data_IF_634866568856
#
_entry.id   IF_634866568856
#
_cell.length_a   1.000
_cell.length_b   1.000
_cell.length_c   1.000
_cell.angle_alpha   90.00
_cell.angle_beta   90.00
_cell.angle_gamma   90.00
#
_symmetry.space_group_name_H-M   'P 1'
#
loop_
_entity.id
_entity.type
_entity.pdbx_description
1 polymer ?
#
# COMPACT_ATOMS: atom_id res chain seq x y z
N UNK A 1 10.63 -6.40 7.73
CA UNK A 1 10.28 -7.21 6.63
C UNK A 1 10.94 -8.45 6.73
N UNK A 2 12.01 -8.55 7.47
CA UNK A 2 12.66 -10.17 7.51
C UNK A 2 11.48 -11.22 8.17
N UNK A 3 11.35 -10.67 9.74
CA UNK A 3 10.85 -11.26 10.22
C UNK A 3 9.11 -11.83 9.49
N UNK A 4 8.65 -11.11 8.40
CA UNK A 4 7.10 -11.50 7.87
C UNK A 4 7.96 -12.22 6.50
N UNK A 5 8.64 -11.90 6.07
CA UNK A 5 9.52 -12.70 4.90
C UNK A 5 9.46 -14.46 5.88
N UNK A 6 10.66 -14.10 6.72
CA UNK A 6 10.36 -15.52 7.47
C UNK A 6 8.90 -16.29 7.64
N UNK A 7 7.88 -15.74 8.45
CA UNK A 7 6.55 -15.93 8.50
C UNK A 7 5.57 -16.70 7.54
N UNK A 8 6.33 -16.55 6.49
CA UNK A 8 5.44 -16.93 5.49
C UNK A 8 6.20 -17.90 4.39
N UNK A 9 7.41 -18.25 4.67
CA UNK A 9 8.77 -19.28 3.92
C UNK A 9 8.04 -20.43 4.07
N UNK A 10 7.93 -21.19 2.37
CA UNK A 10 7.31 -22.51 2.51
C UNK A 10 5.65 -22.67 2.65
N UNK A 11 4.86 -21.28 2.66
CA UNK A 11 3.90 -21.35 2.91
C UNK A 11 2.80 -21.27 1.38
N UNK A 12 1.89 -21.09 1.02
CA UNK A 12 1.44 -20.96 0.22
C UNK A 12 0.51 -19.73 0.26
N UNK A 13 0.05 -19.00 -0.81
CA UNK A 13 -0.51 -17.87 -0.59
C UNK A 13 -2.26 -17.86 0.04
N UNK A 14 -2.75 -18.89 -0.57
CA UNK A 14 -4.15 -19.60 0.18
C UNK A 14 -3.87 -19.65 2.26
N UNK A 15 -3.09 -20.09 2.14
CA UNK A 15 -2.25 -20.57 3.74
C UNK A 15 -1.91 -19.54 4.44
N UNK A 16 -1.81 -18.16 3.90
CA UNK A 16 -1.31 -17.14 4.68
C UNK A 16 -2.60 -16.53 5.43
N UNK A 17 -2.60 -16.09 5.74
CA UNK A 17 -3.34 -15.22 7.12
C UNK A 17 -2.27 -13.93 7.31
N UNK A 18 -2.76 -12.87 6.71
CA UNK A 18 -2.26 -11.50 6.95
C UNK A 18 -1.32 -11.05 8.53
N UNK A 19 -2.80 -11.18 9.11
CA UNK A 19 -2.79 -10.73 10.42
C UNK A 19 -1.86 -11.80 11.27
N UNK A 20 -2.21 -12.73 10.86
CA UNK A 20 -1.22 -13.59 12.10
C UNK A 20 0.33 -13.59 11.38
N UNK A 21 0.72 -13.58 9.87
CA UNK A 21 2.08 -13.04 9.88
C UNK A 21 2.31 -11.82 10.03
N UNK A 22 1.63 -10.71 10.36
CA UNK A 22 1.64 -9.30 11.26
C UNK A 22 1.79 -9.77 12.58
N UNK A 23 1.43 -10.82 13.25
CA UNK A 23 1.28 -11.17 14.69
C UNK A 23 2.88 -11.84 14.68
N UNK A 24 3.23 -12.73 14.16
CA UNK A 24 5.09 -13.47 13.88
C UNK A 24 5.60 -12.39 13.97
N UNK A 25 5.57 -11.65 12.68
CA UNK A 25 6.55 -10.85 12.68
C UNK A 25 6.70 -9.85 14.16
N UNK A 26 5.68 -9.08 14.54
CA UNK A 26 5.70 -8.57 15.66
C UNK A 26 6.24 -8.98 16.81
N UNK A 27 6.07 -10.08 17.18
CA UNK A 27 6.76 -10.52 18.71
C UNK A 27 8.58 -11.00 18.35
N UNK A 28 8.76 -11.27 17.09
CA UNK A 28 9.86 -11.04 16.46
C UNK A 28 10.91 -10.18 16.73
N UNK A 29 10.00 -8.71 16.46
CA UNK A 29 10.70 -7.64 16.34
C UNK A 29 11.34 -6.51 17.55
N UNK A 30 11.89 -6.26 17.86
CA UNK A 30 13.12 -5.74 18.71
C UNK A 30 12.81 -4.62 18.88
N UNK A 31 13.20 -3.70 17.56
CA UNK A 31 13.28 -2.11 16.38
C UNK A 31 11.98 -1.82 16.80
N UNK A 32 11.75 -0.76 17.54
CA UNK A 32 10.47 0.27 17.83
C UNK A 32 10.07 0.97 16.60
N UNK A 33 8.61 1.52 16.60
CA UNK A 33 7.77 2.06 15.55
C UNK A 33 8.21 1.48 14.01
N UNK A 34 7.14 0.31 13.55
CA UNK A 34 7.06 -0.16 12.50
C UNK A 34 5.81 -0.21 11.98
N UNK A 35 5.90 0.33 10.45
CA UNK A 35 4.14 0.04 10.01
C UNK A 35 4.22 -0.90 8.69
N UNK A 36 3.23 -1.58 8.80
CA UNK A 36 3.06 -2.70 8.35
C UNK A 36 1.56 -2.89 7.68
N UNK A 37 1.38 -3.11 5.70
CA UNK A 37 0.62 -3.22 5.21
C UNK A 37 1.07 -4.77 4.57
N UNK A 38 0.44 -5.81 5.03
CA UNK A 38 0.30 -7.29 4.63
C UNK A 38 -0.66 -7.25 3.45
N UNK A 39 -0.16 -8.17 2.46
CA UNK A 39 -1.37 -8.40 1.33
C UNK A 39 -1.06 -9.74 1.29
N UNK A 40 -1.96 -11.03 1.23
CA UNK A 40 -1.77 -12.13 0.29
C UNK A 40 -2.86 -12.20 -0.76
N UNK A 41 -2.61 -12.85 -2.07
CA UNK A 41 -3.52 -12.93 -3.09
C UNK A 41 -3.59 -14.46 -3.48
N UNK A 42 -4.86 -14.70 -3.09
CA UNK A 42 -5.15 -16.02 -3.64
C UNK A 42 -6.52 -16.49 -3.47
N UNK A 43 -6.75 -17.52 -4.72
CA UNK A 43 -8.19 -17.87 -4.71
C UNK A 43 -9.26 -17.29 -5.40
N UNK A 44 -8.61 -15.88 -6.49
CA UNK A 44 -9.74 -14.92 -6.56
C UNK A 44 -9.99 -13.92 -5.29
N UNK A 45 -9.00 -13.58 -4.69
CA UNK A 45 -9.37 -12.69 -3.54
C UNK A 45 -8.29 -12.11 -3.03
N UNK A 46 -7.64 -10.81 -2.66
CA UNK A 46 -7.25 -10.08 -1.58
C UNK A 46 -7.38 -10.04 -0.10
N UNK A 47 -6.74 -10.57 0.54
CA UNK A 47 -6.29 -10.58 2.02
C UNK A 47 -5.95 -9.79 2.36
N UNK A 48 -5.74 -8.88 3.11
CA UNK A 48 -5.22 -7.70 3.74
C UNK A 48 -4.70 -7.56 5.43
N UNK A 49 -3.91 -7.11 6.02
CA UNK A 49 -3.77 -6.58 7.67
C UNK A 49 -3.02 -5.16 7.07
N UNK A 50 -3.71 -4.42 7.62
CA UNK A 50 -3.09 -2.53 7.63
C UNK A 50 -2.60 -2.65 9.01
N UNK A 51 -1.93 -1.81 9.28
CA UNK A 51 -1.93 -0.43 10.13
C UNK A 51 -1.24 0.09 10.30
N UNK A 52 -1.64 1.37 10.41
CA UNK A 52 -1.24 3.02 9.78
C UNK A 52 -1.67 3.20 8.40
N UNK A 53 -1.08 4.45 7.94
CA UNK A 53 -1.46 4.99 6.52
C UNK A 53 -1.04 4.98 5.47
N UNK A 54 0.35 3.15 6.04
CA UNK A 54 0.34 2.68 4.36
C UNK A 54 -0.72 1.88 3.50
N UNK A 55 -0.89 1.72 2.54
CA UNK A 55 -2.27 1.27 1.80
C UNK A 55 -1.77 0.84 0.37
N UNK A 56 -3.07 0.37 -0.12
CA UNK A 56 -3.24 -0.11 -1.61
C UNK A 56 -4.39 0.21 -2.17
N UNK A 57 -4.03 0.34 -3.54
CA UNK A 57 -5.54 0.53 -4.48
C UNK A 57 -5.48 -0.99 -5.29
N UNK A 58 -7.31 -0.86 -5.43
CA UNK A 58 -7.32 -2.59 -6.90
C UNK A 58 -8.04 -1.72 -7.74
N UNK A 59 -7.13 -1.61 -8.93
CA UNK A 59 -7.80 -1.13 -10.33
C UNK A 59 -7.91 -1.96 -10.96
N UNK A 60 -9.01 -1.88 -11.28
CA UNK A 60 -9.66 -2.57 -12.60
C UNK A 60 -10.36 -2.13 -13.65
N UNK A 61 -10.20 -2.39 -15.33
CA UNK A 61 -10.33 -1.26 -16.22
C UNK A 61 -9.49 0.05 -16.38
N UNK A 62 -9.09 0.55 -15.85
CA UNK A 62 -8.19 2.19 -15.81
C UNK A 62 -8.85 2.58 -14.40
N UNK A 63 -9.68 2.06 -13.89
CA UNK A 63 -10.44 2.55 -12.65
C UNK A 63 -10.28 2.14 -11.16
N UNK A 64 -10.07 2.40 -10.44
CA UNK A 64 -10.05 2.19 -8.89
C UNK A 64 -11.33 1.75 -8.46
N UNK A 65 -11.30 0.50 -8.46
CA UNK A 65 -12.38 0.12 -7.64
C UNK A 65 -11.80 -0.30 -6.23
N UNK A 66 -11.44 -0.47 -5.64
CA UNK A 66 -10.76 -0.56 -3.51
C UNK A 66 -9.86 0.45 -3.72
N UNK A 67 -9.95 1.48 -2.41
CA UNK A 67 -8.89 2.08 -1.96
C UNK A 67 -9.03 1.56 -0.62
N UNK A 68 -7.69 1.47 0.06
CA UNK A 68 -7.56 0.26 1.14
C UNK A 68 -8.13 1.98 2.29
N UNK A 69 -8.63 2.05 3.56
CA UNK A 69 -8.60 2.95 4.47
C UNK A 69 -7.15 3.18 5.08
N UNK A 70 -6.96 4.40 5.01
CA UNK A 70 -5.80 4.56 6.39
C UNK A 70 -6.20 4.81 7.41
N UNK A 71 -5.45 4.27 8.42
CA UNK A 71 -5.47 4.37 9.64
C UNK A 71 -4.59 4.85 10.42
N UNK A 72 -5.30 6.10 11.17
CA UNK A 72 -4.44 7.49 11.65
C UNK A 72 -5.22 7.88 13.17
N UNK A 73 -4.73 8.15 14.29
CA UNK A 73 -5.69 8.80 15.15
C UNK A 73 -6.08 10.55 14.86
N UNK A 74 -5.37 11.16 13.80
CA UNK A 74 -6.06 12.58 13.04
C UNK A 74 -5.18 12.55 12.17
N UNK A 75 -4.73 13.79 11.64
CA UNK A 75 -4.01 14.54 10.18
C UNK A 75 -2.22 14.27 11.07
N UNK A 76 -2.11 13.35 9.60
CA UNK A 76 -0.30 13.00 9.86
C UNK A 76 0.09 12.04 11.29
N UNK A 77 -0.79 11.49 11.62
CA UNK A 77 -0.54 10.49 12.93
C UNK A 77 -0.88 9.41 12.84
N UNK A 78 -0.60 8.93 11.99
CA UNK A 78 -0.49 6.88 11.56
C UNK A 78 -0.26 6.41 13.23
N UNK A 79 -1.13 5.07 13.59
CA UNK A 79 -1.14 4.17 14.17
C UNK A 79 0.47 3.40 14.43
N UNK A 80 0.71 3.35 15.33
CA UNK A 80 2.42 2.65 15.25
C UNK A 80 2.84 1.81 15.74
N UNK A 81 3.16 0.68 15.82
CA UNK A 81 2.95 -0.66 16.71
C UNK A 81 4.86 -0.67 17.31
N UNK A 82 4.99 -0.33 18.98
CA UNK A 82 5.75 -0.50 19.78
C UNK A 82 5.90 -1.10 21.08
N UNK A 83 7.29 -1.18 21.14
CA UNK A 83 7.26 -2.29 22.48
C UNK A 83 7.06 -1.65 23.57
N UNK A 84 6.65 -0.38 23.70
CA UNK A 84 6.21 -0.09 25.08
C UNK A 84 5.34 1.21 25.40
N UNK A 85 4.43 1.89 24.32
CA UNK A 85 2.92 1.96 24.13
C UNK A 85 2.41 2.70 22.71
N UNK A 86 2.68 1.33 22.13
CA UNK A 86 2.10 1.45 20.77
C UNK A 86 0.81 0.66 20.76
N UNK A 87 0.24 0.60 19.38
CA UNK A 87 -0.42 -0.50 19.10
C UNK A 87 -0.36 -1.84 18.99
N UNK A 88 -1.45 -2.78 19.15
CA UNK A 88 -1.27 -4.18 19.04
C UNK A 88 -0.94 -4.66 17.57
N UNK A 89 -0.99 -6.14 17.16
CA UNK A 89 -1.48 -6.33 16.01
C UNK A 89 -2.71 -6.72 16.09
N UNK A 90 -3.45 -7.00 16.85
CA UNK A 90 -4.87 -6.99 16.82
C UNK A 90 -5.51 -6.20 16.54
N UNK A 91 -5.03 -4.96 16.84
CA UNK A 91 -5.78 -3.11 16.00
C UNK A 91 -5.76 -3.32 14.77
N UNK A 92 -4.57 -4.08 13.94
CA UNK A 92 -5.04 -3.96 12.38
C UNK A 92 -5.95 -4.58 11.70
N UNK A 93 -6.16 -3.77 10.96
CA UNK A 93 -8.13 -3.76 10.01
C UNK A 93 -7.87 -4.87 9.13
N UNK A 94 -8.84 -5.76 9.00
CA UNK A 94 -8.31 -6.81 7.95
C UNK A 94 -9.45 -6.55 6.61
N UNK A 95 -8.77 -6.76 5.75
CA UNK A 95 -9.66 -6.61 4.33
C UNK A 95 -9.88 -7.47 3.44
N UNK A 96 -10.93 -7.94 2.96
CA UNK A 96 -10.97 -9.06 2.13
C UNK A 96 -11.50 -8.44 0.33
N UNK A 97 -10.90 -8.34 -0.28
CA UNK A 97 -11.34 -7.57 -1.74
C UNK A 97 -11.71 -8.77 -2.78
N UNK A 98 -12.49 -8.91 -3.18
CA UNK A 98 -12.14 -9.90 -4.89
C UNK A 98 -11.60 -8.54 -5.64
N UNK A 99 -10.83 -10.00 -5.98
CA UNK A 99 -9.93 -9.40 -7.67
C UNK A 99 -10.16 -10.71 -8.45
N UNK A 100 -10.36 -9.93 -9.96
CA UNK A 100 -10.46 -10.66 -11.23
C UNK A 100 -9.18 -10.24 -11.58
N UNK A 101 -9.00 -11.43 -12.85
CA UNK A 101 -7.78 -11.47 -14.32
C UNK A 101 -7.57 -9.98 -14.67
N UNK A 102 -6.58 -9.39 -14.74
CA UNK A 102 -6.29 -8.35 -15.26
C UNK A 102 -6.43 -6.80 -14.33
N UNK A 103 -6.94 -7.47 -13.12
CA UNK A 103 -6.61 -6.44 -12.04
C UNK A 103 -4.99 -6.25 -11.88
N UNK A 104 -4.98 -4.66 -11.28
CA UNK A 104 -3.66 -3.97 -10.68
C UNK A 104 -3.43 -3.72 -9.43
N UNK A 105 -3.18 -4.28 -8.78
CA UNK A 105 -2.84 -3.75 -7.11
C UNK A 105 -1.40 -2.98 -7.29
N UNK A 106 -1.81 -2.04 -6.84
CA UNK A 106 -0.93 -0.69 -6.43
C UNK A 106 -0.31 -0.56 -4.83
N UNK A 107 0.45 -1.27 -4.08
CA UNK A 107 0.62 -1.28 -2.83
C UNK A 107 2.00 -0.25 -2.19
N UNK A 108 1.70 1.05 -1.19
CA UNK A 108 2.74 2.01 -0.86
C UNK A 108 2.41 2.66 0.31
N UNK A 109 3.69 3.10 0.82
CA UNK A 109 3.73 4.27 2.03
C UNK A 109 2.84 5.40 1.76
N UNK A 110 2.68 5.97 2.85
CA UNK A 110 1.98 7.01 2.73
C UNK A 110 2.61 8.29 1.83
N UNK A 111 3.86 8.36 1.63
CA UNK A 111 4.80 9.27 0.80
C UNK A 111 4.06 8.77 -0.22
N UNK A 112 3.14 7.78 -0.91
CA UNK A 112 2.78 7.53 -2.46
C UNK A 112 1.46 8.44 -2.65
N UNK A 113 0.88 8.14 -2.01
CA UNK A 113 -0.57 8.49 -1.61
C UNK A 113 -0.74 9.73 -0.79
N UNK A 114 -0.09 10.58 -0.32
CA UNK A 114 0.22 11.66 -0.01
C UNK A 114 0.32 12.91 -1.12
N UNK A 115 1.23 12.62 -2.14
CA UNK A 115 1.68 13.43 -2.87
C UNK A 115 0.84 12.79 -4.60
N UNK A 116 0.45 11.79 -4.84
CA UNK A 116 -0.58 11.48 -5.75
C UNK A 116 -1.94 10.96 -5.31
N UNK A 117 -2.78 11.70 -6.66
CA UNK A 117 -4.06 11.80 -6.53
C UNK A 117 -4.26 10.14 -6.71
N UNK A 118 -5.44 9.49 -6.47
CA UNK A 118 -6.31 8.20 -7.39
C UNK A 118 -6.12 8.39 -8.68
N UNK A 119 -6.48 9.41 -9.06
CA UNK A 119 -6.45 9.96 -11.11
C UNK A 119 -5.62 9.78 -11.20
N UNK A 120 -4.01 10.54 -10.58
CA UNK A 120 -2.67 10.16 -11.13
C UNK A 120 -2.49 8.86 -11.49
N UNK A 121 -2.91 8.38 -10.73
CA UNK A 121 -2.37 6.85 -10.66
C UNK A 121 -2.63 6.16 -11.24
N UNK A 122 -3.83 6.35 -11.85
CA UNK A 122 -4.64 5.56 -12.62
C UNK A 122 -4.17 5.55 -13.82
N UNK A 123 -4.36 7.24 -14.16
CA UNK A 123 -3.69 7.44 -15.25
C UNK A 123 -2.30 6.69 -15.63
N UNK A 124 -1.49 6.87 -14.77
CA UNK A 124 0.43 6.33 -15.02
C UNK A 124 -0.44 4.95 -15.42
N UNK A 125 -0.89 3.90 -14.61
CA UNK A 125 -1.20 2.71 -14.88
C UNK A 125 -1.61 1.99 -16.22
N UNK A 126 -2.78 3.37 -16.93
CA UNK A 126 -3.58 3.04 -17.38
C UNK A 126 -2.29 3.07 -19.31
N UNK A 127 -1.50 4.02 -18.97
CA UNK A 127 -0.56 4.35 -19.69
C UNK A 127 0.32 3.28 -20.09
N UNK A 128 1.05 3.16 -18.81
CA UNK A 128 2.12 1.92 -18.81
C UNK A 128 1.56 0.40 -19.09
N UNK A 129 0.35 0.39 -19.10
CA UNK A 129 -0.44 -0.93 -19.47
C UNK A 129 -0.51 -0.92 -21.09
N UNK A 130 -0.95 0.36 -21.97
CA UNK A 130 -0.79 0.15 -23.13
C UNK A 130 0.27 0.17 -23.80
N UNK A 131 1.71 -0.27 -23.16
CA UNK A 131 2.94 -0.41 -23.08
C UNK A 131 2.97 -1.68 -22.85
N UNK A 132 1.85 -2.71 -22.32
CA UNK A 132 2.48 -3.97 -21.68
C UNK A 132 3.60 -3.66 -20.74
N UNK A 133 3.78 -2.82 -20.02
CA UNK A 133 4.82 -2.51 -19.14
C UNK A 133 4.90 -4.02 -18.25
N UNK A 134 6.01 -3.65 -17.88
CA UNK A 134 5.95 -4.80 -16.62
C UNK A 134 5.44 -4.15 -15.14
N UNK A 135 4.95 -4.71 -13.82
CA UNK A 135 4.88 -4.42 -12.46
C UNK A 135 6.07 -3.55 -12.19
N UNK A 136 7.43 -3.94 -12.71
CA UNK A 136 8.39 -2.82 -11.76
C UNK A 136 8.69 -1.41 -12.45
N UNK A 137 7.67 -1.65 -13.58
CA UNK A 137 8.30 -0.62 -14.35
C UNK A 137 7.25 0.86 -13.91
N UNK A 138 6.02 0.24 -13.75
CA UNK A 138 4.78 0.89 -13.30
C UNK A 138 4.90 1.48 -12.29
N UNK A 139 5.98 0.57 -11.18
CA UNK A 139 5.64 0.54 -9.46
C UNK A 139 7.12 2.11 -9.94
N UNK A 140 8.32 1.64 -10.18
CA UNK A 140 9.04 2.85 -10.49
C UNK A 140 8.49 4.19 -11.36
N UNK A 141 7.76 4.38 -11.91
CA UNK A 141 7.04 5.13 -12.79
C UNK A 141 6.47 6.19 -11.94
N UNK A 142 5.34 5.62 -10.68
CA UNK A 142 4.60 5.78 -9.42
C UNK A 142 5.56 6.43 -8.56
N UNK A 143 6.50 5.71 -8.46
CA UNK A 143 7.31 6.07 -7.26
C UNK A 143 8.18 7.23 -7.76
N UNK A 144 8.61 7.74 -9.40
CA UNK A 144 9.04 8.75 -9.78
C UNK A 144 8.20 9.94 -9.57
N UNK A 145 7.04 9.67 -9.85
CA UNK A 145 5.87 11.17 -10.22
C UNK A 145 5.78 11.44 -8.59
N UNK A 146 5.48 10.24 -7.97
CA UNK A 146 5.06 10.82 -6.38
C UNK A 146 6.70 11.73 -5.98
N UNK A 147 7.61 10.81 -6.24
CA UNK A 147 8.98 12.10 -5.68
C UNK A 147 8.90 13.55 -6.23
N UNK A 148 8.75 13.71 -7.57
CA UNK A 148 8.22 14.84 -8.53
C UNK A 148 7.42 15.64 -7.94
N UNK A 149 6.15 15.10 -7.16
CA UNK A 149 5.13 15.89 -6.63
C UNK A 149 5.24 16.35 -5.11
N UNK A 150 6.13 15.14 -4.37
CA UNK A 150 6.80 15.51 -3.28
C UNK A 150 7.32 17.16 -2.90
N UNK A 151 7.84 17.40 -3.76
CA UNK A 151 9.04 18.29 -4.26
C UNK A 151 8.67 19.60 -4.70
N UNK A 152 6.97 19.67 -4.95
CA UNK A 152 6.77 20.66 -5.76
C UNK A 152 5.75 21.36 -4.91
N UNK A 153 5.73 22.30 -5.04
CA UNK A 153 5.47 23.27 -3.59
C UNK A 153 3.95 23.98 -4.31
N UNK A 154 3.44 24.22 -6.10
CA UNK A 154 2.08 25.20 -6.65
C UNK A 154 1.65 24.03 -6.89
N UNK A 155 1.33 22.93 -6.56
CA UNK A 155 0.31 22.15 -7.33
C UNK A 155 -0.33 21.44 -6.25
N UNK A 156 -1.45 21.65 -5.66
CA UNK A 156 -2.05 20.77 -4.44
C UNK A 156 -1.78 19.70 -4.46
N UNK A 157 -1.91 18.47 -3.57
CA UNK A 157 -0.98 17.87 -3.29
C UNK A 157 -2.44 16.56 -2.40
N UNK A 158 -2.88 15.61 -2.10
CA UNK A 158 -3.58 14.67 -1.44
C UNK A 158 -3.51 15.28 0.01
N UNK A 159 -1.89 15.48 0.65
CA UNK A 159 -1.60 15.93 2.03
C UNK A 159 -1.94 17.11 2.15
N UNK A 160 -1.94 18.44 0.97
CA UNK A 160 -2.35 19.51 1.67
C UNK A 160 -3.79 19.49 1.48
N UNK A 161 -4.88 18.61 1.17
CA UNK A 161 -6.24 18.79 1.04
C UNK A 161 -6.48 18.43 2.35
N UNK A 162 -5.78 17.60 2.86
CA UNK A 162 -6.24 16.58 3.99
C UNK A 162 -5.58 17.69 5.10
N UNK A 163 -4.51 18.80 4.79
CA UNK A 163 -3.95 19.07 6.29
C UNK A 163 -5.07 20.35 6.37
N UNK A 164 -5.49 20.93 4.94
CA UNK A 164 -6.47 22.10 4.99
C UNK A 164 -7.58 21.79 5.73
N UNK A 165 -8.32 20.27 5.45
CA UNK A 165 -9.12 19.95 6.41
C UNK A 165 -9.23 19.49 7.73
N UNK A 166 -7.97 19.15 8.16
CA UNK A 166 -7.68 19.28 9.63
C UNK A 166 -7.31 20.72 10.09
N UNK A 167 -7.47 22.04 9.14
CA UNK A 167 -7.10 23.26 9.83
C UNK A 167 -5.20 23.38 9.91
N UNK A 168 -4.64 22.50 9.18
CA UNK A 168 -3.35 23.03 9.42
C UNK A 168 -2.43 23.19 8.09
N UNK A 169 -1.96 24.52 8.01
CA UNK A 169 -1.50 25.50 6.98
C UNK A 169 -0.19 24.23 6.32
N UNK A 170 -0.31 23.38 5.09
CA UNK A 170 0.74 23.11 4.23
C UNK A 170 0.60 23.54 2.51
N UNK A 171 1.57 23.61 1.68
CA UNK A 171 1.66 23.81 0.67
C UNK A 171 2.23 23.03 0.03
N UNK A 172 1.44 22.42 -1.15
CA UNK A 172 2.02 21.46 -2.42
C UNK A 172 2.35 20.16 -1.64
N UNK A 173 3.52 19.18 -2.23
CA UNK A 173 3.91 17.52 -1.76
C UNK A 173 4.09 17.99 -0.05
N UNK A 174 4.34 16.87 -0.32
CA UNK A 174 5.18 16.16 1.35
C UNK A 174 6.38 15.39 1.15
N UNK A 175 7.24 15.89 1.24
CA UNK A 175 9.04 15.09 1.03
C UNK A 175 8.72 14.21 2.41
N UNK A 176 9.12 12.93 1.94
CA UNK A 176 8.66 11.59 2.74
C UNK A 176 9.29 10.25 1.68
N UNK A 177 9.18 9.34 2.51
CA UNK A 177 10.12 8.21 1.58
C UNK A 177 9.16 7.45 0.98
N UNK A 178 9.09 6.98 -0.27
CA UNK A 178 8.44 6.78 -1.01
C UNK A 178 8.84 5.18 -1.09
N UNK A 179 7.99 3.95 -1.42
CA UNK A 179 7.87 2.90 -1.81
C UNK A 179 6.68 2.62 -2.08
N UNK A 180 6.68 1.78 -3.37
CA UNK A 180 5.70 1.28 -4.25
C UNK A 180 5.78 -0.48 -4.33
N UNK A 181 4.67 -0.67 -4.80
CA UNK A 181 4.53 -2.12 -5.16
C UNK A 181 3.65 -2.25 -5.84
N UNK A 182 3.95 -2.82 -7.30
CA UNK A 182 2.67 -2.95 -7.78
C UNK A 182 2.64 -4.69 -8.40
N UNK A 183 1.53 -4.79 -8.53
CA UNK A 183 1.52 -6.62 -8.74
C UNK A 183 -0.07 -6.81 -10.16
N UNK A 184 0.11 -7.56 -10.60
CA UNK A 184 -0.85 -7.90 -11.78
C UNK A 184 -1.37 -9.44 -11.59
N UNK A 185 -2.92 -9.11 -11.41
CA UNK A 185 -3.27 -10.44 -11.18
C UNK A 185 -3.76 -11.21 -12.26
N UNK A 186 -2.78 -12.40 -12.54
CA UNK A 186 -2.88 -13.42 -13.43
C UNK A 186 -3.85 -14.60 -13.38
N UNK A 187 -4.39 -15.23 -14.21
CA UNK A 187 -4.65 -16.78 -13.64
C UNK A 187 -3.82 -17.72 -13.09
N UNK A 188 -4.39 -18.72 -12.30
CA UNK A 188 -3.34 -19.57 -11.48
C UNK A 188 -2.93 -20.52 -12.44
N UNK A 189 -3.52 -20.40 -13.69
CA UNK A 189 -2.86 -21.20 -15.25
C UNK A 189 -1.42 -21.11 -15.55
N UNK A 190 -0.52 -20.63 -14.81
CA UNK A 190 1.06 -20.89 -15.70
C UNK A 190 2.38 -20.84 -14.99
N UNK A 191 2.08 -21.19 -13.62
CA UNK A 191 3.20 -21.71 -13.05
C UNK A 191 3.80 -23.61 -12.71
N UNK A 192 3.12 -24.27 -13.51
CA UNK A 192 3.77 -26.14 -13.76
C UNK A 192 4.24 -26.07 -14.86
N UNK A 193 5.40 -25.52 -15.10
CA UNK A 193 6.04 -26.29 -16.06
C UNK A 193 7.52 -26.11 -15.28
#
# INVERSE_FOLDING_TARGET
MRNAAEAVHGRRPADVDPKDVLKDAFLKTRAPGFFHCIISIAGGRLRAANLADSGFLVIRGGKTVYKSPAQQHGFNCPYQMGSTSGELPDEAEEMVVAVERGDIVIAGTDGLFDNLFPEDIEETVELFLKKESLPEVVACALATAAREKSLEKRTASPFEVAAYEAGVEHFGGKYDDITVVAAYVVPDSLYFI
#
